data_IF_455788560934
#
_entry.id   IF_455788560934
#
_cell.length_a   1.000
_cell.length_b   1.000
_cell.length_c   1.000
_cell.angle_alpha   90.00
_cell.angle_beta   90.00
_cell.angle_gamma   90.00
#
_symmetry.space_group_name_H-M   'P 1'
#
loop_
_entity.id
_entity.type
_entity.pdbx_description
1 polymer ?
#
# COMPACT_ATOMS: atom_id res chain seq x y z
N UNK A 1 -26.75 3.26 -12.41
CA UNK A 1 -25.50 3.52 -12.61
C UNK A 1 -24.51 3.64 -11.45
N UNK A 2 -23.18 3.50 -11.93
CA UNK A 2 -22.44 3.24 -10.82
C UNK A 2 -21.22 4.39 -10.53
N UNK A 3 -21.31 5.38 -9.41
CA UNK A 3 -20.55 6.69 -9.72
C UNK A 3 -19.16 6.15 -8.50
N UNK A 4 -18.14 6.54 -9.31
CA UNK A 4 -17.02 6.39 -8.30
C UNK A 4 -16.39 7.68 -7.61
N UNK A 5 -16.27 7.73 -6.60
CA UNK A 5 -15.44 8.89 -6.04
C UNK A 5 -14.42 9.14 -5.60
N UNK A 6 -14.02 7.97 -5.78
CA UNK A 6 -12.31 7.47 -4.99
C UNK A 6 -11.43 7.98 -6.46
N UNK A 7 -10.61 9.01 -6.40
CA UNK A 7 -9.72 9.51 -7.21
C UNK A 7 -8.93 8.42 -8.01
N UNK A 8 -8.40 7.99 -7.34
CA UNK A 8 -7.82 6.78 -7.45
C UNK A 8 -7.74 5.29 -8.42
N UNK A 9 -9.69 5.24 -8.95
CA UNK A 9 -10.01 4.17 -9.05
C UNK A 9 -10.28 4.59 -10.45
N UNK A 10 -10.08 3.82 -11.37
CA UNK A 10 -10.71 3.09 -12.52
C UNK A 10 -11.54 2.28 -12.73
N UNK A 11 -13.11 2.36 -12.63
CA UNK A 11 -14.35 1.33 -12.73
C UNK A 11 -14.09 0.74 -14.54
N UNK A 12 -14.04 -0.29 -14.69
CA UNK A 12 -14.24 -1.09 -15.91
C UNK A 12 -15.28 -2.00 -15.61
N UNK A 13 -15.75 -2.32 -16.90
CA UNK A 13 -16.95 -3.15 -17.17
C UNK A 13 -16.09 -4.75 -17.40
N UNK A 14 -16.02 -5.63 -16.23
CA UNK A 14 -15.21 -7.23 -16.96
C UNK A 14 -16.90 -8.12 -17.36
N UNK A 15 -17.34 -8.75 -18.38
CA UNK A 15 -18.81 -9.56 -18.82
C UNK A 15 -19.68 -8.51 -18.04
N UNK A 16 -20.53 -9.59 -17.00
CA UNK A 16 -21.00 -9.14 -16.15
C UNK A 16 -21.29 -8.23 -14.84
N UNK A 17 -20.07 -8.13 -14.65
CA UNK A 17 -19.48 -7.61 -13.51
C UNK A 17 -18.66 -6.07 -13.78
N UNK A 18 -18.62 -5.04 -12.35
CA UNK A 18 -17.91 -3.97 -12.62
C UNK A 18 -16.82 -4.17 -11.30
N UNK A 19 -15.49 -3.82 -12.17
CA UNK A 19 -14.14 -4.31 -11.36
C UNK A 19 -13.81 -2.38 -11.48
N UNK A 20 -13.42 -2.21 -10.10
CA UNK A 20 -12.71 -0.92 -9.77
C UNK A 20 -11.50 -1.32 -9.33
N UNK A 21 -10.46 -0.67 -10.15
CA UNK A 21 -9.06 -0.80 -9.97
C UNK A 21 -8.32 0.35 -9.53
N UNK A 22 -7.61 0.34 -8.40
CA UNK A 22 -6.60 1.53 -8.19
C UNK A 22 -5.69 1.29 -9.62
N UNK A 23 -5.89 2.61 -10.49
CA UNK A 23 -4.93 3.30 -11.63
C UNK A 23 -3.83 3.68 -11.33
N UNK A 24 -3.33 3.79 -9.81
CA UNK A 24 -1.58 3.66 -9.40
C UNK A 24 -1.00 2.48 -10.24
N UNK A 25 -1.57 1.43 -10.03
CA UNK A 25 -0.91 0.40 -10.43
C UNK A 25 -0.94 -0.08 -11.93
N UNK A 26 -1.44 0.52 -12.50
CA UNK A 26 -1.45 0.62 -14.24
C UNK A 26 -0.70 0.71 -14.44
N UNK A 27 0.02 2.12 -13.44
CA UNK A 27 1.05 3.06 -14.48
C UNK A 27 2.67 1.74 -14.47
N UNK A 28 3.29 2.46 -15.20
CA UNK A 28 4.72 1.66 -15.48
C UNK A 28 5.86 1.59 -13.99
N UNK A 29 6.17 0.63 -13.60
CA UNK A 29 6.88 0.57 -12.16
C UNK A 29 7.64 1.75 -11.73
N UNK A 30 8.45 2.18 -12.23
CA UNK A 30 8.92 3.33 -12.20
C UNK A 30 8.35 4.93 -11.24
N UNK A 31 7.62 4.91 -12.16
CA UNK A 31 6.44 6.04 -11.51
C UNK A 31 5.89 5.50 -10.16
N UNK A 32 5.38 4.30 -9.76
CA UNK A 32 5.35 3.20 -8.72
C UNK A 32 6.38 3.62 -7.44
N UNK A 33 7.23 3.18 -8.35
CA UNK A 33 8.58 3.64 -7.08
C UNK A 33 8.75 5.48 -6.73
N UNK A 34 8.87 5.78 -7.46
CA UNK A 34 8.76 7.49 -7.35
C UNK A 34 7.30 7.99 -6.37
N UNK A 35 6.35 7.35 -6.57
CA UNK A 35 5.03 7.44 -5.66
C UNK A 35 5.57 7.40 -4.20
N UNK A 36 6.31 5.86 -4.34
CA UNK A 36 6.40 5.31 -2.91
C UNK A 36 7.51 5.95 -1.74
N UNK A 37 8.55 6.46 -3.25
CA UNK A 37 9.80 7.10 -2.18
C UNK A 37 8.81 8.20 -1.58
N UNK A 38 7.82 8.95 -2.54
CA UNK A 38 7.80 10.17 -2.03
C UNK A 38 6.76 10.59 -0.94
N UNK A 39 5.79 8.95 -1.20
CA UNK A 39 4.93 9.00 0.24
C UNK A 39 5.52 8.48 1.50
N UNK A 40 6.64 8.13 1.50
CA UNK A 40 7.75 8.34 2.60
C UNK A 40 8.60 9.51 3.36
N UNK A 41 9.07 10.41 2.43
CA UNK A 41 9.46 11.81 2.35
C UNK A 41 7.79 12.82 3.45
N UNK A 42 6.68 12.90 2.84
CA UNK A 42 5.38 12.85 3.08
C UNK A 42 4.28 12.13 3.51
N UNK A 43 4.55 11.75 4.58
CA UNK A 43 3.41 10.88 5.17
C UNK A 43 1.96 11.49 5.22
N UNK A 44 1.21 11.24 3.88
CA UNK A 44 -0.40 11.74 3.87
C UNK A 44 -0.65 10.47 4.49
N UNK A 45 -2.09 10.78 5.14
CA UNK A 45 -2.52 9.65 5.36
C UNK A 45 -3.53 8.18 4.19
N UNK A 46 -3.28 9.06 2.94
CA UNK A 46 -3.76 8.27 2.37
C UNK A 46 -2.77 6.98 1.59
N UNK A 47 -2.04 6.88 2.26
CA UNK A 47 -0.98 5.92 2.02
C UNK A 47 -1.15 5.04 0.79
N UNK A 48 -0.29 4.67 -0.08
CA UNK A 48 -0.47 3.44 -0.91
C UNK A 48 -0.09 2.50 -0.13
N UNK A 49 -1.29 1.79 0.05
CA UNK A 49 -1.25 0.09 1.46
C UNK A 49 -1.47 -0.60 0.54
N UNK A 50 -2.02 -0.98 -0.28
CA UNK A 50 -2.18 -2.52 -1.00
C UNK A 50 -2.74 -1.89 -2.58
N UNK A 51 -2.62 -2.70 -3.65
CA UNK A 51 -3.30 -2.72 -5.22
C UNK A 51 -4.95 -3.21 -4.41
N UNK A 52 -5.70 -2.53 -3.54
CA UNK A 52 -7.13 -3.43 -3.68
C UNK A 52 -7.95 -3.23 -4.61
N UNK A 53 -9.01 -3.59 -5.03
CA UNK A 53 -10.09 -3.96 -6.35
C UNK A 53 -10.98 -4.51 -5.36
N UNK A 54 -12.45 -3.64 -6.09
CA UNK A 54 -13.48 -3.69 -5.76
C UNK A 54 -14.29 -4.75 -6.95
N UNK A 55 -15.36 -5.51 -6.89
CA UNK A 55 -16.16 -6.29 -7.84
C UNK A 55 -17.62 -6.10 -7.32
N UNK A 56 -18.29 -5.64 -7.99
CA UNK A 56 -19.57 -5.58 -8.02
C UNK A 56 -20.15 -6.69 -9.06
N UNK A 57 -21.24 -7.18 -9.05
CA UNK A 57 -21.86 -8.64 -9.14
C UNK A 57 -23.12 -8.06 -10.01
N UNK A 58 -23.64 -7.72 -9.35
CA UNK A 58 -24.74 -6.98 -9.67
C UNK A 58 -25.20 -5.39 -9.18
N UNK A 59 -25.82 -5.10 -10.27
CA UNK A 59 -26.20 -3.48 -10.08
C UNK A 59 -28.07 -3.40 -10.29
N UNK A 60 -28.17 -3.71 -9.28
CA UNK A 60 -30.01 -3.85 -9.11
C UNK A 60 -30.45 -2.20 -8.66
N UNK A 61 -28.82 -1.25 -8.63
CA UNK A 61 -29.80 -0.05 -8.05
C UNK A 61 -28.29 1.15 -8.27
N UNK A 62 -28.58 2.23 -8.43
CA UNK A 62 -27.27 3.11 -8.38
C UNK A 62 -26.61 2.51 -7.09
N UNK A 63 -25.01 2.29 -7.60
CA UNK A 63 -24.24 1.84 -7.07
C UNK A 63 -22.74 3.81 -6.41
N UNK A 64 -22.46 3.25 -5.13
CA UNK A 64 -22.08 4.57 -5.28
C UNK A 64 -20.75 4.40 -4.47
N UNK A 65 -19.64 4.29 -4.87
CA UNK A 65 -18.40 4.24 -4.25
C UNK A 65 -17.62 5.47 -3.80
N UNK A 66 -17.63 5.49 -2.37
CA UNK A 66 -16.66 6.46 -1.74
C UNK A 66 -15.82 7.06 -1.66
N UNK A 67 -15.26 7.77 -1.33
CA UNK A 67 -13.27 8.50 -1.35
C UNK A 67 -13.04 7.43 -0.51
N UNK A 68 -13.26 6.34 0.76
CA UNK A 68 -13.10 5.52 1.86
C UNK A 68 -13.50 3.86 0.75
N UNK A 69 -13.81 3.43 -0.59
CA UNK A 69 -14.05 2.64 -0.96
C UNK A 69 -15.38 1.96 -0.81
N UNK A 70 -15.92 2.77 0.02
CA UNK A 70 -17.14 1.65 0.69
C UNK A 70 -18.12 1.75 -0.05
N UNK A 71 -18.94 1.07 -0.57
CA UNK A 71 -19.80 0.72 -0.80
C UNK A 71 -21.20 0.67 -0.31
N UNK A 72 -22.16 1.76 -1.32
CA UNK A 72 -23.79 1.86 -1.12
C UNK A 72 -24.38 1.76 -2.22
N UNK A 73 -25.86 0.91 -2.12
CA UNK A 73 -26.79 0.88 -2.93
C UNK A 73 -26.54 -0.78 -3.55
N UNK A 74 -25.68 -1.38 -3.07
CA UNK A 74 -25.70 -2.90 -3.49
C UNK A 74 -25.00 -3.56 -2.02
N UNK A 75 -25.23 -4.87 -1.69
CA UNK A 75 -24.62 -5.97 -1.17
C UNK A 75 -23.88 -6.82 -2.04
N UNK A 76 -23.83 -7.31 -2.94
CA UNK A 76 -22.95 -7.88 -3.93
C UNK A 76 -21.97 -7.30 -4.12
N UNK A 77 -21.30 -7.31 -3.89
CA UNK A 77 -19.74 -6.58 -3.83
C UNK A 77 -18.45 -7.47 -2.75
N UNK A 78 -17.51 -7.57 -3.08
CA UNK A 78 -16.20 -8.38 -2.50
C UNK A 78 -14.95 -7.15 -3.14
N UNK A 79 -14.20 -7.62 -2.13
CA UNK A 79 -12.97 -6.68 -2.18
C UNK A 79 -11.56 -7.62 -2.45
N UNK A 80 -10.78 -7.38 -3.68
CA UNK A 80 -10.01 -8.35 -3.69
C UNK A 80 -8.50 -7.62 -4.04
N UNK A 81 -7.59 -8.52 -4.49
CA UNK A 81 -5.96 -7.79 -4.70
C UNK A 81 -6.23 -8.82 -6.16
N UNK A 82 -5.62 -7.60 -7.56
CA UNK A 82 -5.62 -8.31 -8.80
C UNK A 82 -4.14 -8.74 -8.54
N UNK A 83 -3.32 -9.90 -8.78
CA UNK A 83 -2.30 -10.75 -9.03
C UNK A 83 -1.40 -9.67 -9.60
N UNK A 84 -1.88 -9.05 -11.07
CA UNK A 84 -0.60 -8.44 -11.42
C UNK A 84 -0.34 -7.07 -10.91
N UNK A 85 -1.29 -6.06 -10.01
CA UNK A 85 -1.06 -5.17 -9.09
C UNK A 85 -0.22 -5.43 -8.02
N UNK A 86 -0.60 -6.61 -7.63
CA UNK A 86 0.23 -7.52 -6.29
C UNK A 86 1.44 -7.69 -6.62
N UNK A 87 1.94 -7.96 -7.77
CA UNK A 87 3.39 -8.41 -8.31
C UNK A 87 3.96 -7.43 -8.70
N UNK A 88 3.55 -6.54 -9.10
CA UNK A 88 4.30 -4.79 -9.45
C UNK A 88 4.38 -4.11 -7.92
N UNK A 89 3.34 -4.41 -6.92
CA UNK A 89 3.76 -3.89 -5.49
C UNK A 89 4.58 -4.56 -4.81
N UNK A 90 4.91 -5.72 -4.64
CA UNK A 90 5.61 -6.43 -4.41
C UNK A 90 6.88 -6.32 -4.89
N UNK A 91 7.09 -5.93 -5.99
CA UNK A 91 8.98 -5.74 -6.37
C UNK A 91 8.92 -4.30 -6.24
N UNK A 92 7.99 -3.34 -5.83
CA UNK A 92 8.40 -1.83 -6.17
C UNK A 92 8.34 -1.83 -4.47
N UNK A 93 6.96 -1.47 -4.28
CA UNK A 93 6.96 -0.96 -2.62
C UNK A 93 7.90 -2.07 -1.02
N UNK A 94 7.16 -3.34 -1.65
CA UNK A 94 8.11 -4.40 -0.37
C UNK A 94 9.71 -4.34 -0.27
N UNK A 95 10.14 -4.60 -1.97
CA UNK A 95 11.70 -4.25 -1.90
C UNK A 95 12.35 -3.27 -1.59
N UNK A 96 11.42 -1.77 -1.73
CA UNK A 96 12.66 -0.78 -1.01
C UNK A 96 11.70 -0.23 0.07
N UNK A 97 10.66 -0.81 0.99
CA UNK A 97 10.75 -0.79 2.25
C UNK A 97 11.10 -1.83 3.11
N UNK A 98 11.28 -2.55 2.78
CA UNK A 98 12.23 -3.97 3.62
C UNK A 98 13.49 -3.03 3.31
N UNK A 99 14.39 -3.00 2.16
CA UNK A 99 15.48 -2.50 2.08
C UNK A 99 16.22 -1.00 3.03
N UNK A 100 15.26 0.14 2.66
CA UNK A 100 15.10 0.96 3.51
C UNK A 100 15.20 0.64 5.64
N UNK A 101 14.53 -0.05 5.49
CA UNK A 101 14.21 -0.94 6.93
C UNK A 101 15.42 -1.53 7.47
N UNK A 102 16.15 -2.65 6.57
CA UNK A 102 17.54 -2.73 6.46
C UNK A 102 18.61 -2.53 7.03
N UNK A 103 18.36 -1.09 6.01
CA UNK A 103 19.53 0.20 6.69
C UNK A 103 19.57 0.75 7.17
N UNK A 104 18.30 1.54 7.89
CA UNK A 104 18.06 1.44 9.19
C UNK A 104 18.36 1.07 10.58
N UNK A 105 18.15 -0.30 10.61
CA UNK A 105 18.78 -1.35 11.48
C UNK A 105 20.20 -1.31 11.25
N UNK A 106 20.93 -1.22 10.34
CA UNK A 106 22.46 -1.14 10.36
C UNK A 106 23.32 0.30 10.93
N UNK A 107 22.29 1.04 10.42
CA UNK A 107 22.88 2.44 10.64
C UNK A 107 22.47 2.74 12.45
N UNK A 108 21.28 2.24 12.88
CA UNK A 108 20.81 2.52 14.61
C UNK A 108 22.41 1.35 15.15
N UNK A 109 22.65 0.31 14.58
CA UNK A 109 23.61 -0.98 15.48
C UNK A 109 24.61 -0.42 15.31
N UNK A 110 25.43 0.45 14.17
CA UNK A 110 26.63 1.32 14.30
C UNK A 110 26.82 2.50 15.50
N UNK A 111 25.74 3.31 15.34
CA UNK A 111 25.49 4.29 16.06
C UNK A 111 25.52 4.15 17.54
N UNK A 112 24.87 2.84 17.99
CA UNK A 112 24.88 2.29 19.11
C UNK A 112 26.19 1.44 19.69
N UNK A 113 26.92 1.33 18.57
CA UNK A 113 28.07 0.53 18.87
C UNK A 113 28.87 1.97 19.24
N UNK A 114 29.20 2.84 18.35
CA UNK A 114 29.74 4.32 18.79
C UNK A 114 29.42 4.77 19.78
N UNK A 115 27.77 5.05 20.53
CA UNK A 115 27.34 5.59 21.70
C UNK A 115 28.14 4.30 22.88
N UNK A 116 28.25 3.47 22.28
CA UNK A 116 28.50 2.43 24.01
C UNK A 116 30.08 2.45 24.23
N UNK A 117 31.09 2.60 22.68
CA UNK A 117 32.56 3.16 23.55
C UNK A 117 32.99 4.32 23.43
N UNK A 118 32.37 5.23 22.81
CA UNK A 118 32.57 6.78 23.11
C UNK A 118 30.66 7.50 23.46
N UNK A 119 30.54 7.69 24.33
CA UNK A 119 29.08 8.32 25.08
C UNK A 119 29.13 10.00 24.88
N UNK A 120 28.78 9.85 23.52
CA UNK A 120 28.70 11.32 23.07
C UNK A 120 26.74 11.64 22.76
N UNK A 121 26.23 12.94 23.60
CA UNK A 121 25.10 13.04 23.50
C UNK A 121 24.46 13.52 22.04
N UNK A 122 25.43 13.64 20.60
CA UNK A 122 24.62 13.93 19.72
C UNK A 122 24.64 12.51 18.88
N UNK A 123 25.60 11.65 19.05
CA UNK A 123 25.47 9.80 18.72
C UNK A 123 24.36 9.62 19.31
N UNK A 124 24.29 9.61 20.32
CA UNK A 124 22.86 9.29 21.39
C UNK A 124 21.28 9.70 20.66
N UNK A 125 21.68 11.18 20.68
CA UNK A 125 20.21 11.41 19.91
C UNK A 125 20.08 11.18 18.59
N UNK A 126 21.46 11.14 17.79
CA UNK A 126 20.85 10.55 16.29
C UNK A 126 20.75 9.32 15.87
N UNK A 127 20.85 8.26 17.03
CA UNK A 127 20.59 7.06 17.14
C UNK A 127 19.01 7.13 17.63
N UNK A 128 18.76 7.61 18.63
CA UNK A 128 17.29 8.09 18.77
C UNK A 128 16.26 7.94 17.26
N UNK A 129 17.11 9.26 17.01
CA UNK A 129 16.21 9.77 15.90
C UNK A 129 16.03 8.42 14.84
N UNK A 130 16.77 8.04 13.95
CA UNK A 130 17.15 7.26 13.13
C UNK A 130 16.28 5.31 13.61
N UNK A 131 16.48 4.85 15.07
CA UNK A 131 15.75 4.07 15.60
C UNK A 131 14.39 4.60 15.44
N UNK A 132 14.07 5.61 16.06
CA UNK A 132 12.39 6.10 15.97
C UNK A 132 11.95 5.92 14.43
N UNK A 133 12.55 6.33 13.57
CA UNK A 133 12.01 6.28 12.35
C UNK A 133 11.95 5.45 11.94
N UNK A 134 13.32 3.97 11.82
CA UNK A 134 13.56 2.89 11.18
C UNK A 134 11.82 1.90 11.47
N UNK A 135 12.09 2.19 13.18
CA UNK A 135 10.33 1.77 13.99
C UNK A 135 9.39 1.86 13.09
N UNK A 136 9.06 3.58 12.86
CA UNK A 136 7.88 3.65 12.22
C UNK A 136 7.49 2.70 10.64
N UNK A 137 8.64 3.05 9.81
CA UNK A 137 8.78 1.92 8.74
C UNK A 137 9.00 0.97 9.13
N UNK A 138 9.19 0.16 10.19
CA UNK A 138 9.04 -1.40 9.94
C UNK A 138 7.67 -1.55 10.64
N UNK A 139 6.71 -1.35 11.51
CA UNK A 139 5.30 -0.56 11.67
C UNK A 139 4.62 -0.45 10.45
N UNK A 140 5.00 0.24 9.70
CA UNK A 140 4.14 0.07 8.45
C UNK A 140 4.20 -0.91 7.57
N UNK A 141 5.67 -1.50 7.57
CA UNK A 141 5.60 -3.16 6.90
C UNK A 141 4.75 -4.14 7.34
N UNK A 142 4.67 -3.93 8.99
CA UNK A 142 3.83 -5.02 9.37
C UNK A 142 2.48 -4.54 9.11
N UNK A 143 1.88 -3.67 9.27
CA UNK A 143 0.60 -3.35 9.34
C UNK A 143 0.10 -3.47 7.55
N UNK A 144 1.10 -3.45 6.62
CA UNK A 144 0.37 -4.07 5.11
C UNK A 144 0.45 -5.43 5.11
N UNK A 145 1.45 -6.00 5.91
CA UNK A 145 1.22 -7.59 5.89
C UNK A 145 0.20 -8.21 5.94
N UNK A 146 -0.89 -7.15 7.61
CA UNK A 146 -1.60 -7.64 8.16
C UNK A 146 -2.58 -7.57 7.46
N UNK A 147 -2.66 -6.00 6.72
CA UNK A 147 -4.24 -6.46 6.02
C UNK A 147 -3.93 -7.28 4.14
N UNK A 148 -2.36 -7.64 3.95
CA UNK A 148 -2.88 -8.40 3.07
C UNK A 148 -3.43 -9.75 2.77
N UNK A 149 -3.24 -10.32 4.41
CA UNK A 149 -4.05 -11.62 5.00
C UNK A 149 -5.52 -11.20 5.19
N UNK A 150 -6.03 -10.26 5.07
CA UNK A 150 -7.98 -9.87 4.87
C UNK A 150 -8.27 -10.37 3.44
N UNK A 151 -7.36 -10.06 2.28
CA UNK A 151 -8.17 -10.59 0.74
C UNK A 151 -7.30 -11.35 -0.04
N UNK A 152 -8.43 -12.14 -0.45
CA UNK A 152 -7.59 -12.62 -1.88
C UNK A 152 -7.08 -12.18 -2.76
N UNK A 153 -5.79 -12.78 -3.25
CA UNK A 153 -5.34 -12.26 -4.33
C UNK A 153 -5.76 -13.19 -6.00
N UNK A 154 -6.50 -12.29 -6.41
CA UNK A 154 -7.15 -12.66 -7.68
C UNK A 154 -7.02 -12.83 -9.09
N UNK A 155 -6.30 -13.40 -10.12
CA UNK A 155 -6.35 -13.60 -11.50
C UNK A 155 -7.36 -12.69 -11.81
N UNK A 156 -7.45 -12.03 -12.99
CA UNK A 156 -8.55 -10.71 -14.09
C UNK A 156 -8.90 -11.74 -14.69
N UNK A 157 -8.13 -12.64 -15.08
CA UNK A 157 -8.38 -14.15 -15.96
C UNK A 157 -9.29 -15.34 -15.07
N UNK A 158 -9.55 -15.25 -14.02
CA UNK A 158 -10.18 -16.07 -13.48
C UNK A 158 -11.36 -15.51 -12.87
N UNK A 159 -11.79 -14.40 -13.10
CA UNK A 159 -13.32 -13.79 -13.18
C UNK A 159 -14.06 -13.84 -14.25
N UNK A 160 -14.97 -14.93 -13.85
CA UNK A 160 -15.83 -15.55 -14.93
C UNK A 160 -17.35 -14.72 -13.83
#
# INVERSE_FOLDING_TARGET
MVKCEAENYVCSRYQNKIICMNGTFQSPPWLILCASVLSMLLPDIHDIKIPLALMIEEIEKDVVIDKNLKVTGTIHYSYFIPEEHFKIWKKTFLVIWVSIFCLGISVSALLFYIFVNEPDVFVGASFGIVFGMTFLVGRTIFCQFKILRLYNIISLKNIN
#
